data_IF_059730665430
#
_entry.id   IF_059730665430
#
_cell.length_a   1.000
_cell.length_b   1.000
_cell.length_c   1.000
_cell.angle_alpha   90.00
_cell.angle_beta   90.00
_cell.angle_gamma   90.00
#
_symmetry.space_group_name_H-M   'P 1'
#
loop_
_entity.id
_entity.type
_entity.pdbx_description
1 polymer ?
#
# COMPACT_ATOMS: atom_id res chain seq x y z
N UNK A 1 15.81 21.70 22.23
CA UNK A 1 14.93 22.07 21.34
C UNK A 1 14.94 21.00 19.53
N UNK A 2 14.07 19.93 19.71
CA UNK A 2 14.49 19.67 18.03
C UNK A 2 13.50 20.24 17.10
N UNK A 3 13.83 20.85 15.68
CA UNK A 3 13.42 20.95 15.17
C UNK A 3 12.96 20.24 13.79
N UNK A 4 11.46 19.99 13.95
CA UNK A 4 10.66 19.10 12.97
C UNK A 4 9.95 19.54 12.01
N UNK A 5 10.53 19.30 10.77
CA UNK A 5 10.01 19.72 9.65
C UNK A 5 8.56 18.83 9.39
N UNK A 6 7.78 19.30 9.24
CA UNK A 6 6.21 19.01 9.20
C UNK A 6 5.34 19.44 8.03
N UNK A 7 5.01 18.27 7.00
CA UNK A 7 3.76 18.35 6.02
C UNK A 7 2.44 17.88 6.08
N UNK A 8 1.33 18.53 5.94
CA UNK A 8 0.14 17.58 5.99
C UNK A 8 -0.75 17.66 4.56
N UNK A 9 -0.80 16.33 4.11
CA UNK A 9 -1.68 16.43 2.85
C UNK A 9 -3.18 16.03 3.39
N UNK A 10 -4.18 16.78 2.51
CA UNK A 10 -5.84 16.38 2.85
C UNK A 10 -6.16 15.63 1.63
N UNK A 11 -6.82 14.81 2.02
CA UNK A 11 -6.98 13.76 0.96
C UNK A 11 -8.69 14.06 1.02
N UNK A 12 -9.27 14.43 -0.29
CA UNK A 12 -10.71 14.18 -0.73
C UNK A 12 -11.75 13.01 -0.93
N UNK A 13 -11.25 12.33 -0.91
CA UNK A 13 -11.39 11.30 -1.16
C UNK A 13 -11.21 9.86 -0.30
N UNK A 14 -10.85 10.71 0.89
CA UNK A 14 -11.26 9.94 2.19
C UNK A 14 -10.43 8.04 2.20
N UNK A 15 -9.23 8.28 0.99
CA UNK A 15 -8.78 6.37 1.08
C UNK A 15 -7.73 6.64 1.53
N UNK A 16 -6.67 7.80 2.41
CA UNK A 16 -5.32 7.62 2.96
C UNK A 16 -5.57 6.34 3.71
N UNK A 17 -6.45 6.13 5.06
CA UNK A 17 -6.17 5.50 5.75
C UNK A 17 -6.35 3.92 5.67
N UNK A 18 -6.66 3.67 4.23
CA UNK A 18 -6.50 2.10 3.27
C UNK A 18 -5.00 2.08 2.99
N UNK A 19 -3.93 3.09 3.44
CA UNK A 19 -2.38 3.01 2.75
C UNK A 19 -1.48 3.03 4.14
N UNK A 20 -0.50 2.05 3.84
CA UNK A 20 0.65 2.38 4.95
C UNK A 20 2.19 3.14 3.86
N UNK A 21 2.32 4.02 4.38
CA UNK A 21 3.00 4.94 3.48
C UNK A 21 4.41 4.31 4.13
N UNK A 22 5.64 4.62 3.16
CA UNK A 22 7.46 4.62 3.46
C UNK A 22 7.78 5.90 2.84
N UNK A 23 9.16 5.79 2.38
CA UNK A 23 10.35 6.55 2.20
C UNK A 23 11.20 5.94 2.12
N UNK A 24 12.46 6.65 1.16
CA UNK A 24 13.48 6.34 0.92
C UNK A 24 14.52 6.72 1.98
N UNK A 25 13.93 8.24 2.67
CA UNK A 25 14.49 8.73 3.64
C UNK A 25 14.20 8.05 5.49
N UNK A 26 15.03 7.28 5.78
CA UNK A 26 14.85 7.03 6.85
C UNK A 26 14.05 7.09 7.84
N UNK A 27 14.78 8.63 7.98
CA UNK A 27 14.17 9.30 9.22
C UNK A 27 13.19 10.09 9.45
N UNK A 28 12.04 9.51 7.78
CA UNK A 28 11.04 10.45 7.88
C UNK A 28 9.58 9.32 8.57
N UNK A 29 8.69 10.21 9.04
CA UNK A 29 7.93 9.38 9.73
C UNK A 29 6.17 9.84 8.80
N UNK A 30 5.25 8.91 9.28
CA UNK A 30 4.23 9.12 7.85
C UNK A 30 2.94 8.75 9.66
N UNK A 31 1.77 9.40 9.70
CA UNK A 31 1.02 9.00 10.13
C UNK A 31 -0.59 9.52 9.44
N UNK A 32 -1.95 9.07 9.82
CA UNK A 32 -2.76 9.24 8.69
C UNK A 32 -3.94 9.32 10.20
N UNK A 33 -4.48 10.18 9.84
CA UNK A 33 -5.97 10.86 10.76
C UNK A 33 -7.07 11.19 10.06
N UNK A 34 -8.02 10.02 10.12
CA UNK A 34 -8.68 10.62 8.97
C UNK A 34 -8.45 10.91 8.04
N UNK A 35 -8.70 11.97 7.00
CA UNK A 35 -8.17 12.04 5.42
C UNK A 35 -7.21 12.77 5.22
N UNK A 36 -6.12 13.16 6.83
CA UNK A 36 -5.27 13.71 6.75
C UNK A 36 -3.91 12.81 6.76
N UNK A 37 -2.73 12.85 5.97
CA UNK A 37 -1.40 12.43 6.01
C UNK A 37 -0.31 13.14 6.52
N UNK A 38 0.12 13.36 7.55
CA UNK A 38 1.13 14.26 7.90
C UNK A 38 2.71 13.41 7.64
N UNK A 39 3.20 14.24 7.79
CA UNK A 39 4.92 13.45 7.11
C UNK A 39 5.50 14.92 8.44
N UNK A 40 6.41 14.49 8.76
CA UNK A 40 7.83 14.59 9.66
C UNK A 40 8.70 14.19 9.47
N UNK A 41 10.21 15.02 10.01
CA UNK A 41 11.20 14.45 9.65
C UNK A 41 12.00 15.48 10.30
N UNK A 42 13.18 14.95 11.15
CA UNK A 42 14.16 15.67 12.53
C UNK A 42 15.09 16.43 11.21
N UNK A 43 15.46 16.35 10.23
CA UNK A 43 15.80 17.08 9.44
C UNK A 43 15.37 17.59 7.79
N UNK A 44 16.09 18.40 7.23
CA UNK A 44 15.74 18.60 6.14
C UNK A 44 16.35 17.71 5.05
N UNK A 45 15.76 17.26 4.12
CA UNK A 45 16.50 16.17 3.10
C UNK A 45 17.21 16.88 2.68
N UNK A 46 18.24 16.51 2.11
CA UNK A 46 19.10 17.39 1.26
C UNK A 46 19.26 17.26 -0.39
N UNK A 47 18.13 16.00 -0.98
CA UNK A 47 17.94 16.02 -2.25
C UNK A 47 16.20 15.61 -2.44
N UNK A 48 16.18 14.98 -3.25
CA UNK A 48 14.58 14.32 -3.79
C UNK A 48 14.61 13.37 -2.79
N UNK A 49 13.25 13.44 -2.28
CA UNK A 49 12.62 12.17 -1.39
C UNK A 49 11.72 11.37 -2.14
N UNK A 50 11.70 10.20 -2.15
CA UNK A 50 10.79 9.13 -3.02
C UNK A 50 9.94 8.86 -1.50
N UNK A 51 8.56 9.09 -1.74
CA UNK A 51 7.51 8.76 -0.81
C UNK A 51 6.92 7.57 -1.13
N UNK A 52 6.68 6.34 -0.69
CA UNK A 52 5.84 5.04 -1.41
C UNK A 52 4.65 4.84 -0.62
N UNK A 53 2.94 4.55 -0.86
CA UNK A 53 2.36 4.23 -0.32
C UNK A 53 1.85 2.67 -0.73
N UNK A 54 1.34 1.74 0.24
CA UNK A 54 1.30 0.25 -0.36
C UNK A 54 -0.06 0.18 0.24
N UNK A 55 -1.22 -0.28 -0.79
CA UNK A 55 -2.49 -0.40 -0.12
C UNK A 55 -2.35 -1.96 0.71
N UNK A 56 -3.57 -1.34 1.91
CA UNK A 56 -3.64 -2.09 3.12
C UNK A 56 -4.86 -3.74 2.30
N UNK A 57 -4.73 -4.53 3.02
CA UNK A 57 -5.19 -5.51 2.52
C UNK A 57 -5.67 -5.88 0.97
N UNK A 58 -4.63 -5.20 0.24
CA UNK A 58 -5.03 -6.08 -1.23
C UNK A 58 -5.07 -7.23 -1.45
N UNK A 59 -6.00 -7.93 -2.11
CA UNK A 59 -6.87 -9.14 -2.21
C UNK A 59 -6.75 -8.89 -4.00
N UNK A 60 -6.16 -9.54 -5.00
CA UNK A 60 -6.39 -9.96 -6.14
C UNK A 60 -7.32 -10.56 -6.31
N UNK A 61 -8.22 -10.89 -6.95
CA UNK A 61 -9.44 -11.78 -6.95
C UNK A 61 -9.15 -13.08 -8.34
N UNK A 62 -8.90 -14.39 -7.75
CA UNK A 62 -8.43 -15.12 -9.16
C UNK A 62 -8.71 -16.56 -8.21
N UNK A 63 -9.40 -17.07 -9.25
CA UNK A 63 -10.13 -18.86 -9.63
C UNK A 63 -9.29 -19.75 -9.52
N UNK A 64 -9.08 -21.07 -8.48
CA UNK A 64 -8.44 -21.76 -8.26
C UNK A 64 -9.44 -23.24 -8.13
N UNK A 65 -8.66 -23.79 -9.40
CA UNK A 65 -9.51 -25.26 -9.68
C UNK A 65 -8.77 -26.48 -9.27
N UNK A 66 -9.61 -27.33 -8.40
CA UNK A 66 -9.07 -28.35 -7.97
C UNK A 66 -9.61 -29.30 -8.81
N UNK A 67 -9.47 -30.44 -9.47
CA UNK A 67 -9.50 -31.49 -10.08
C UNK A 67 -8.50 -32.20 -10.00
N UNK A 68 -9.27 -33.44 -10.28
CA UNK A 68 -8.86 -34.83 -9.95
C UNK A 68 -8.05 -35.74 -11.34
N UNK A 69 -8.26 -35.07 -12.09
CA UNK A 69 -7.65 -35.36 -13.92
C UNK A 69 -8.57 -36.76 -14.39
N UNK A 70 -10.35 -37.03 -14.01
CA UNK A 70 -10.65 -37.71 -14.28
C UNK A 70 -11.75 -37.42 -14.70
N UNK A 71 -12.03 -37.91 -16.36
CA UNK A 71 -13.05 -37.72 -17.28
C UNK A 71 -13.78 -38.58 -17.74
N UNK A 72 -15.09 -38.50 -16.93
CA UNK A 72 -16.07 -39.59 -17.25
C UNK A 72 -17.34 -40.14 -16.75
N UNK A 73 -18.45 -40.15 -17.15
CA UNK A 73 -19.78 -40.29 -17.01
C UNK A 73 -19.36 -41.21 -15.16
N UNK A 74 -19.82 -41.01 -14.22
CA UNK A 74 -20.03 -42.03 -13.26
C UNK A 74 -18.07 -42.20 -12.48
N UNK A 75 -17.63 -41.47 -12.93
CA UNK A 75 -16.39 -41.87 -12.35
C UNK A 75 -15.65 -40.24 -11.93
N UNK A 76 -14.68 -40.34 -10.84
CA UNK A 76 -13.53 -39.05 -10.36
C UNK A 76 -14.73 -38.22 -9.32
N UNK A 77 -13.87 -37.31 -8.72
CA UNK A 77 -14.38 -36.65 -7.96
C UNK A 77 -15.02 -35.30 -7.94
N UNK A 78 -15.93 -35.01 -7.30
CA UNK A 78 -16.31 -32.80 -8.31
C UNK A 78 -15.48 -32.05 -8.16
N UNK A 79 -14.70 -31.32 -9.03
CA UNK A 79 -13.79 -30.50 -9.25
C UNK A 79 -14.21 -29.12 -7.65
N UNK A 80 -13.57 -28.85 -7.08
CA UNK A 80 -13.88 -27.83 -5.83
C UNK A 80 -13.16 -26.38 -6.31
N UNK A 81 -14.12 -25.14 -6.59
CA UNK A 81 -13.35 -23.88 -6.67
C UNK A 81 -13.43 -23.06 -5.46
N UNK A 82 -12.39 -22.71 -5.17
CA UNK A 82 -11.55 -22.26 -4.27
C UNK A 82 -11.35 -20.82 -4.81
N UNK A 83 -12.17 -19.83 -4.38
CA UNK A 83 -11.49 -18.23 -3.92
C UNK A 83 -10.72 -17.81 -2.84
N UNK A 84 -10.22 -17.12 -3.25
CA UNK A 84 -8.74 -16.34 -2.36
C UNK A 84 -6.97 -16.48 -2.50
N UNK A 85 -6.79 -15.49 -2.79
CA UNK A 85 -4.97 -14.92 -2.80
C UNK A 85 -4.99 -13.75 -2.34
N UNK A 86 -4.32 -13.64 -1.48
CA UNK A 86 -3.64 -12.27 -0.70
C UNK A 86 -2.46 -12.18 -1.65
N UNK A 87 -2.71 -10.83 -2.73
CA UNK A 87 -1.46 -10.48 -3.30
C UNK A 87 -1.37 -8.81 -3.17
N UNK A 88 -0.39 -7.91 -2.75
CA UNK A 88 0.03 -7.06 -2.83
C UNK A 88 0.23 -6.26 -4.03
N UNK A 89 -1.12 -5.59 -4.27
CA UNK A 89 -1.19 -4.38 -5.26
C UNK A 89 -0.60 -3.17 -4.74
N UNK A 90 0.91 -3.03 -5.15
CA UNK A 90 1.53 -1.69 -4.84
C UNK A 90 1.10 -0.57 -5.50
N UNK A 91 0.45 0.07 -5.17
CA UNK A 91 0.29 1.26 -5.82
C UNK A 91 1.40 2.66 -5.77
N UNK A 92 2.35 2.92 -6.54
CA UNK A 92 3.36 3.61 -6.34
C UNK A 92 2.84 5.24 -6.80
N UNK A 93 2.64 6.10 -5.86
CA UNK A 93 1.74 7.20 -5.95
C UNK A 93 3.57 8.25 -5.32
N UNK A 94 4.13 9.00 -6.54
CA UNK A 94 5.18 10.18 -5.90
C UNK A 94 4.97 11.14 -5.71
N UNK A 95 5.25 11.44 -4.53
CA UNK A 95 5.73 12.45 -3.68
C UNK A 95 6.73 13.64 -3.77
N UNK A 96 7.13 14.86 -4.74
CA UNK A 96 8.21 15.37 -4.20
C UNK A 96 7.68 16.63 -3.53
N UNK A 97 8.43 16.49 -2.11
CA UNK A 97 9.20 17.56 -1.51
C UNK A 97 10.43 18.65 -1.88
N UNK A 98 10.13 19.88 -1.81
CA UNK A 98 11.24 20.77 -1.71
C UNK A 98 11.44 21.81 -0.55
N UNK A 99 12.32 21.33 -0.02
CA UNK A 99 12.76 22.30 0.75
C UNK A 99 13.74 23.37 0.79
N UNK A 100 12.83 24.48 1.20
CA UNK A 100 13.96 25.93 0.71
C UNK A 100 14.81 25.84 1.90
N UNK A 101 15.67 26.16 1.84
CA UNK A 101 16.83 26.48 2.52
C UNK A 101 17.00 27.81 3.26
#
# INVERSE_FOLDING_TARGET
>A
MFFSYTASLTDTNKVLGNYTFSSDYSTMKFSTSGNVLTITSPTAPTGNVTVSASKKDSKRMGLVVWDDGTFGPGVGQQNTVTYTQSVTDPIAAYLKLNCVQ
#
